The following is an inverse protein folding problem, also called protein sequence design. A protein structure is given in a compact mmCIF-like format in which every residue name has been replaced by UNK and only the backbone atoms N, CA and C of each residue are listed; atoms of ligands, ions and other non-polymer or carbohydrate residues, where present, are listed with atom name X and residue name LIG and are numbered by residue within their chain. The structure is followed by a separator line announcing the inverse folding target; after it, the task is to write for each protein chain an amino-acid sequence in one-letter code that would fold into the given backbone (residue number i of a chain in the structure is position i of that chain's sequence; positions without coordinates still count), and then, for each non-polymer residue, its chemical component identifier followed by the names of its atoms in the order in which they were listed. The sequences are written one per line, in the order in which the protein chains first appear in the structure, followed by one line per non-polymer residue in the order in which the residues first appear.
data_IF_824781789997
#
_entry.id   IF_824781789997
#
_cell.length_a   1.000
_cell.length_b   1.000
_cell.length_c   1.000
_cell.angle_alpha   90.00
_cell.angle_beta   90.00
_cell.angle_gamma   90.00
#
_symmetry.space_group_name_H-M   'P 1'
#
loop_
_entity.id
_entity.type
_entity.pdbx_description
1 polymer ?
#
# COMPACT_ATOMS: atom_id res chain seq x y z
N UNK A 1 -7.34 11.69 -11.76
CA UNK A 1 -6.50 10.66 -10.73
C UNK A 1 -5.70 10.43 -11.55
N UNK A 2 -4.21 10.59 -10.85
CA UNK A 2 -2.73 10.58 -11.41
C UNK A 2 -3.00 9.05 -11.70
N UNK A 3 -1.99 9.16 -13.12
CA UNK A 3 -1.95 7.61 -13.74
C UNK A 3 -0.13 7.48 -13.08
N UNK A 4 0.18 6.38 -12.66
CA UNK A 4 1.16 6.07 -11.96
C UNK A 4 1.47 4.78 -13.23
N UNK A 5 3.09 5.14 -13.39
CA UNK A 5 3.61 3.65 -14.20
C UNK A 5 3.81 2.65 -13.21
N UNK A 6 3.86 1.41 -13.84
CA UNK A 6 4.21 0.29 -12.73
C UNK A 6 5.63 0.22 -12.61
N UNK A 7 6.42 0.22 -13.75
CA UNK A 7 8.06 0.40 -14.26
C UNK A 7 8.82 1.67 -12.90
N UNK A 8 7.72 2.52 -12.75
CA UNK A 8 8.30 3.34 -11.54
C UNK A 8 8.08 3.20 -9.99
N UNK A 9 7.37 2.36 -10.30
CA UNK A 9 7.57 1.73 -8.49
C UNK A 9 8.00 0.01 -8.11
N UNK A 10 8.33 0.19 -6.78
CA UNK A 10 9.40 -0.54 -6.77
C UNK A 10 8.86 -1.50 -5.19
N UNK A 11 9.04 -3.07 -5.06
CA UNK A 11 8.59 -3.62 -3.96
C UNK A 11 9.95 -3.43 -3.42
N UNK A 12 9.83 -3.82 -1.26
CA UNK A 12 10.71 -3.69 -1.17
C UNK A 12 12.24 -4.71 -1.39
N UNK A 13 12.34 -5.56 -1.67
CA UNK A 13 13.47 -6.33 -2.24
C UNK A 13 14.17 -5.51 -3.58
N UNK A 14 13.67 -4.87 -4.06
CA UNK A 14 13.76 -3.97 -5.08
C UNK A 14 14.85 -2.54 -4.74
N UNK A 15 14.66 -2.44 -3.67
CA UNK A 15 14.91 -1.24 -2.68
C UNK A 15 16.51 -1.07 -2.56
N UNK A 16 17.40 -2.49 -2.42
CA UNK A 16 18.64 -2.19 -2.23
C UNK A 16 19.11 -2.23 -0.93
N UNK A 17 18.02 -2.81 -0.22
CA UNK A 17 18.46 -3.60 1.31
C UNK A 17 19.24 -4.47 2.08
N UNK A 18 19.53 -5.20 0.65
CA UNK A 18 20.38 -6.54 0.88
C UNK A 18 19.84 -7.36 1.40
N UNK A 19 20.36 -8.83 1.81
CA UNK A 19 19.59 -9.93 2.02
C UNK A 19 19.02 -9.66 3.20
N UNK A 20 19.05 -8.77 4.34
CA UNK A 20 17.97 -8.34 5.29
C UNK A 20 17.09 -8.35 4.75
N UNK A 21 16.28 -7.93 3.59
CA UNK A 21 15.17 -7.48 3.37
C UNK A 21 14.62 -8.10 3.08
N UNK A 22 14.73 -9.69 3.06
CA UNK A 22 13.64 -10.97 2.78
C UNK A 22 12.99 -11.24 3.93
N UNK A 23 13.62 -10.95 5.56
CA UNK A 23 12.74 -11.13 6.64
C UNK A 23 11.60 -10.17 6.48
N UNK A 24 12.20 -8.92 6.23
CA UNK A 24 11.17 -8.39 6.98
C UNK A 24 10.26 -7.86 5.54
N UNK A 25 10.63 -8.12 4.22
CA UNK A 25 9.33 -8.33 3.52
C UNK A 25 8.25 -9.50 3.84
N UNK A 26 8.86 -10.39 4.62
CA UNK A 26 7.94 -11.51 5.06
C UNK A 26 6.95 -11.15 6.26
N UNK A 27 7.63 -10.76 6.70
CA UNK A 27 7.24 -9.38 7.82
C UNK A 27 6.12 -8.24 7.28
N UNK A 28 6.40 -7.99 6.20
CA UNK A 28 5.56 -6.80 5.87
C UNK A 28 4.38 -7.43 5.58
N UNK A 29 3.98 -8.51 4.27
CA UNK A 29 3.54 -9.40 3.99
C UNK A 29 2.72 -9.98 4.70
N UNK A 30 3.10 -10.58 6.09
CA UNK A 30 2.07 -10.97 7.22
C UNK A 30 1.13 -10.09 7.80
N UNK A 31 1.97 -8.62 8.28
CA UNK A 31 1.11 -7.61 8.25
C UNK A 31 0.24 -7.15 7.65
N UNK A 32 0.41 -6.78 6.29
CA UNK A 32 -0.94 -6.59 5.24
C UNK A 32 -2.12 -7.54 4.81
N UNK A 33 -1.50 -9.06 5.37
CA UNK A 33 -2.25 -9.79 5.52
C UNK A 33 -3.63 -9.79 6.35
N UNK A 34 -2.91 -9.51 7.43
CA UNK A 34 -3.83 -9.00 8.86
C UNK A 34 -5.10 -7.82 8.04
N UNK A 35 -4.44 -6.83 7.95
CA UNK A 35 -4.94 -5.35 7.63
C UNK A 35 -5.87 -5.77 6.21
N UNK A 36 -5.56 -6.28 5.39
CA UNK A 36 -6.73 -6.73 4.05
C UNK A 36 -7.61 -7.58 4.47
N UNK A 37 -8.06 -8.15 6.13
CA UNK A 37 -9.43 -8.54 5.99
C UNK A 37 -10.48 -7.03 6.06
N UNK A 38 -9.79 -5.95 6.54
CA UNK A 38 -10.83 -4.75 6.82
C UNK A 38 -10.53 -4.21 5.63
N UNK A 39 -9.37 -4.20 4.24
CA UNK A 39 -9.18 -3.14 3.14
C UNK A 39 -9.77 -3.88 1.87
N UNK A 40 -10.38 -5.21 2.39
CA UNK A 40 -10.93 -5.86 1.01
C UNK A 40 -12.51 -5.79 1.08
N UNK A 41 -12.56 -4.95 2.08
CA UNK A 41 -14.12 -4.61 2.05
C UNK A 41 -14.46 -3.21 1.40
N UNK A 42 -13.57 -2.71 1.20
CA UNK A 42 -13.43 -1.13 0.19
C UNK A 42 -13.50 -1.48 -1.21
N UNK A 43 -14.87 -1.01 -1.69
CA UNK A 43 -14.57 -0.95 -3.27
C UNK A 43 -13.99 0.13 -3.44
N UNK A 44 -13.96 0.74 -5.06
CA UNK A 44 -13.04 1.98 -5.61
C UNK A 44 -13.76 3.49 -5.14
N UNK A 45 -14.76 3.62 -4.82
CA UNK A 45 -15.85 4.45 -4.21
C UNK A 45 -15.58 4.82 -3.09
N UNK A 46 -15.30 3.83 -2.24
CA UNK A 46 -15.08 3.90 -1.16
C UNK A 46 -13.56 4.86 -0.53
N UNK A 47 -12.89 3.59 -1.33
CA UNK A 47 -11.26 3.77 -1.52
C UNK A 47 -11.16 5.30 -1.80
N UNK A 48 -11.73 6.27 -2.67
CA UNK A 48 -11.87 7.38 -2.88
C UNK A 48 -12.22 8.32 -1.69
N UNK A 49 -13.21 8.32 -0.95
CA UNK A 49 -13.38 8.80 0.45
C UNK A 49 -12.76 8.61 1.49
N UNK A 50 -11.89 7.43 1.86
CA UNK A 50 -10.94 7.16 2.78
C UNK A 50 -9.48 7.98 2.11
N UNK A 51 -9.37 7.48 0.71
CA UNK A 51 -7.83 8.46 0.53
C UNK A 51 -8.13 10.45 1.12
N UNK A 52 -9.35 10.64 0.89
CA UNK A 52 -9.30 11.79 1.25
C UNK A 52 -9.02 11.85 2.31
N UNK A 53 -9.86 11.33 3.43
CA UNK A 53 -9.61 11.57 4.48
C UNK A 53 -8.15 11.19 5.32
N UNK A 54 -7.76 10.41 4.67
CA UNK A 54 -6.62 9.76 5.45
C UNK A 54 -5.34 11.13 5.07
N UNK A 55 -5.74 12.58 3.95
CA UNK A 55 -4.94 12.67 3.61
C UNK A 55 -3.85 12.00 2.35
N UNK A 56 -4.30 11.16 1.97
CA UNK A 56 -3.48 10.16 0.50
C UNK A 56 -4.47 10.63 -0.57
N UNK A 57 -4.21 9.77 -1.79
CA UNK A 57 -4.52 10.17 -3.00
C UNK A 57 -5.04 8.84 -3.77
N UNK A 58 -6.04 8.70 -4.46
CA UNK A 58 -6.64 7.66 -5.17
C UNK A 58 -5.78 7.65 -6.50
N UNK A 59 -5.30 6.88 -6.70
CA UNK A 59 -4.18 6.72 -7.81
C UNK A 59 -4.47 5.62 -9.01
N UNK A 60 -4.26 5.87 -10.44
CA UNK A 60 -4.29 4.66 -11.34
C UNK A 60 -2.92 4.04 -11.28
N UNK A 61 -2.95 3.01 -10.83
CA UNK A 61 -1.74 2.32 -10.57
C UNK A 61 -2.50 0.37 -11.01
N UNK A 62 -2.20 -0.07 -11.59
CA UNK A 62 -2.59 -1.45 -11.76
C UNK A 62 -1.77 -2.06 -12.03
N UNK A 63 -1.51 -2.94 -11.25
CA UNK A 63 -0.52 -4.03 -11.35
C UNK A 63 -0.80 -5.58 -12.26
N UNK A 64 -2.15 -5.69 -12.04
CA UNK A 64 -2.62 -6.73 -13.15
C UNK A 64 -4.13 -6.46 -13.73
N UNK A 65 -5.29 -7.32 -14.00
CA UNK A 65 -6.09 -7.32 -14.07
C UNK A 65 -7.13 -7.23 -12.74
N UNK A 66 -6.35 -8.06 -11.80
CA UNK A 66 -7.49 -8.06 -10.19
C UNK A 66 -6.85 -6.75 -9.33
N UNK A 67 -6.55 -5.48 -9.69
CA UNK A 67 -6.65 -4.38 -9.11
C UNK A 67 -7.18 -3.78 -8.90
N UNK A 68 -8.19 -3.56 -7.89
CA UNK A 68 -9.69 -2.66 -8.05
C UNK A 68 -9.04 -1.39 -7.95
N UNK A 69 -8.20 -0.88 -6.38
CA UNK A 69 -7.82 0.38 -6.37
C UNK A 69 -6.61 0.70 -5.81
N UNK A 70 -5.90 1.88 -6.11
CA UNK A 70 -4.62 2.13 -5.32
C UNK A 70 -4.65 3.15 -4.64
N UNK A 71 -4.00 3.63 -3.01
CA UNK A 71 -4.15 4.73 -2.64
C UNK A 71 -2.52 4.83 -2.61
N UNK A 72 -2.03 6.04 -2.77
CA UNK A 72 -0.85 6.48 -2.06
C UNK A 72 -1.36 7.56 -1.22
N UNK A 73 -0.11 7.16 -0.06
CA UNK A 73 0.65 7.67 1.13
C UNK A 73 1.68 8.06 0.88
N UNK A 74 1.67 9.38 1.57
CA UNK A 74 3.15 10.46 1.54
C UNK A 74 3.37 10.57 2.89
N UNK A 75 3.85 9.96 3.64
CA UNK A 75 4.40 10.52 5.10
C UNK A 75 5.45 11.42 5.09
N UNK A 76 6.24 11.34 4.69
CA UNK A 76 7.64 12.48 4.65
C UNK A 76 7.59 12.50 3.05
N UNK A 77 8.69 13.56 2.70
CA UNK A 77 8.94 13.89 1.24
C UNK A 77 9.94 13.02 0.60
N UNK A 78 9.01 12.39 -0.19
CA UNK A 78 9.95 11.62 -1.40
C UNK A 78 9.61 10.23 -0.89
N UNK A 79 8.87 9.95 0.07
CA UNK A 79 8.14 8.42 0.53
C UNK A 79 7.29 8.48 0.27
N UNK A 80 6.68 7.43 -0.80
CA UNK A 80 5.30 7.42 -1.15
C UNK A 80 5.28 6.04 -1.84
N UNK A 81 4.08 5.95 -0.65
CA UNK A 81 3.72 4.32 -0.47
C UNK A 81 2.51 3.99 -1.17
N UNK A 82 2.54 3.20 -1.97
CA UNK A 82 1.15 2.68 -2.92
C UNK A 82 0.73 1.56 -2.39
N UNK A 83 -0.71 1.45 -1.65
CA UNK A 83 -1.36 0.31 -1.19
C UNK A 83 -2.29 -0.31 -2.52
N UNK A 84 -2.22 -1.25 -3.17
CA UNK A 84 -3.49 -1.93 -4.38
C UNK A 84 -3.53 -3.17 -3.64
N UNK A 85 -5.42 -2.87 -3.70
CA UNK A 85 -6.27 -3.61 -3.14
C UNK A 85 -5.95 -4.65 -4.61
N UNK A 86 -5.73 -5.85 -4.66
CA UNK A 86 -5.63 -7.36 -5.59
C UNK A 86 -7.31 -7.82 -5.25
N UNK A 87 -8.23 -8.15 -5.95
CA UNK A 87 -9.05 -8.80 -5.82
C UNK A 87 -8.94 -10.54 -6.62
N UNK A 88 -8.54 -11.42 -5.54
CA UNK A 88 -7.68 -12.87 -6.00
C UNK A 88 -9.18 -13.83 -5.94
N UNK A 89 -10.14 -13.46 -5.14
CA UNK A 89 -11.10 -14.48 -5.00
C UNK A 89 -11.92 -14.34 -6.46
N UNK A 90 -12.33 -15.87 -6.81
CA UNK A 90 -12.15 -16.48 -5.95
C UNK A 90 -11.67 -17.81 -5.90
N UNK A 91 -10.32 -17.73 -6.87
CA UNK A 91 -9.50 -18.68 -6.71
C UNK A 91 -8.66 -18.63 -5.92
N UNK A 92 -7.56 -17.55 -5.34
CA UNK A 92 -7.21 -16.68 -4.29
C UNK A 92 -7.43 -15.80 -3.60
N UNK A 93 -7.01 -15.75 -2.08
CA UNK A 93 -7.16 -14.81 -1.16
C UNK A 93 -7.25 -13.18 -1.52
N UNK A 94 -7.58 -12.71 -1.59
CA UNK A 94 -7.44 -11.34 -1.89
C UNK A 94 -6.26 -10.73 -1.38
N UNK A 95 -5.44 -9.89 -1.74
CA UNK A 95 -4.66 -9.38 -0.74
C UNK A 95 -3.89 -7.95 -1.40
N UNK A 96 -3.36 -6.99 -0.59
CA UNK A 96 -3.01 -5.68 -0.43
C UNK A 96 -1.24 -5.92 -0.24
N UNK A 97 -1.00 -5.51 -1.56
CA UNK A 97 -0.07 -5.25 -2.10
C UNK A 97 0.80 -3.75 -2.05
N UNK A 98 2.11 -3.95 -1.81
CA UNK A 98 2.65 -2.36 -1.37
C UNK A 98 3.74 -2.09 -2.07
N UNK A 99 3.80 -1.29 -2.76
CA UNK A 99 5.02 -0.35 -3.72
C UNK A 99 5.66 0.87 -3.21
N UNK A 100 6.77 1.48 -3.24
CA UNK A 100 7.42 2.44 -3.38
C UNK A 100 7.68 3.22 -4.53
N UNK A 101 7.54 4.59 -4.56
CA UNK A 101 7.73 5.34 -5.51
C UNK A 101 9.31 5.48 -5.51
N UNK A 102 10.02 5.47 -7.02
CA UNK A 102 11.26 5.56 -7.32
C UNK A 102 12.15 6.64 -6.63
N UNK A 103 10.93 7.99 -6.32
CA UNK A 103 11.65 9.08 -5.36
C UNK A 103 12.29 8.76 -3.97
N UNK A 104 12.02 7.27 -3.66
CA UNK A 104 12.96 7.02 -2.29
C UNK A 104 13.85 7.10 -2.33
N UNK A 105 14.69 6.55 -3.58
CA UNK A 105 16.02 6.83 -3.97
C UNK A 105 16.64 7.73 -3.39
N UNK A 106 15.74 8.91 -3.72
CA UNK A 106 16.32 10.65 -2.90
C UNK A 106 16.60 10.88 -1.43
N UNK A 107 16.47 9.78 -0.95
CA UNK A 107 16.27 9.73 0.99
C UNK A 107 16.87 8.63 0.89
N UNK A 108 17.20 8.59 2.40
CA UNK A 108 18.10 7.41 3.18
C UNK A 108 17.18 7.28 4.30
N UNK A 109 16.46 6.09 4.08
CA UNK A 109 15.54 5.74 5.41
C UNK A 109 16.25 4.19 5.66
N UNK A 110 15.95 3.97 7.05
CA UNK A 110 16.52 2.92 7.63
C UNK A 110 15.64 1.62 7.51
N UNK A 111 15.65 0.31 6.58
CA UNK A 111 14.64 -0.27 6.41
C UNK A 111 13.69 -0.33 7.22
N UNK A 112 13.83 -0.11 9.12
CA UNK A 112 12.93 -0.61 10.02
C UNK A 112 12.25 0.88 10.17
N UNK A 113 12.73 2.06 10.50
CA UNK A 113 11.85 3.01 9.99
C UNK A 113 10.74 2.89 8.72
N UNK A 114 11.23 2.74 7.74
CA UNK A 114 10.10 2.25 6.69
C UNK A 114 9.28 1.14 6.78
N UNK A 115 9.44 0.37 7.21
CA UNK A 115 8.38 -0.74 7.75
C UNK A 115 7.53 -0.09 8.80
N UNK A 116 7.98 0.49 9.64
CA UNK A 116 7.40 1.52 10.61
C UNK A 116 5.90 2.38 9.82
N UNK A 117 6.56 3.00 8.96
CA UNK A 117 6.00 4.23 8.14
C UNK A 117 4.76 3.28 7.55
N UNK A 118 5.74 2.11 6.34
CA UNK A 118 4.13 1.11 5.81
C UNK A 118 2.96 0.54 6.95
N UNK A 119 3.51 0.60 8.03
CA UNK A 119 2.70 -0.28 8.94
C UNK A 119 1.56 0.98 9.36
N UNK A 120 2.34 2.02 9.87
CA UNK A 120 1.21 3.06 10.53
C UNK A 120 0.49 3.59 9.33
N UNK A 121 1.30 3.63 8.23
CA UNK A 121 0.27 4.49 6.88
C UNK A 121 -1.34 3.19 6.87
N UNK A 122 -1.10 1.78 6.56
CA UNK A 122 -1.83 0.98 6.79
C UNK A 122 -3.52 1.18 7.52
N UNK A 123 -2.30 1.25 9.11
CA UNK A 123 -3.08 1.19 10.39
C UNK A 123 -4.21 2.67 9.39
N UNK A 124 -3.92 3.26 9.74
CA UNK A 124 -4.69 4.80 9.09
C UNK A 124 -6.21 4.32 8.06
N UNK A 125 -5.50 3.83 6.81
CA UNK A 125 -6.36 3.19 6.16
C UNK A 125 -7.24 2.24 6.73
N UNK A 126 -6.94 1.22 7.56
CA UNK A 126 -7.96 0.75 8.22
C UNK A 126 -9.07 0.92 8.84
N UNK A 127 -7.77 2.52 9.72
CA UNK A 127 -8.94 2.89 10.88
C UNK A 127 -10.45 3.71 10.28
N UNK A 128 -9.67 4.40 9.27
CA UNK A 128 -11.10 4.88 8.28
C UNK A 128 -12.14 4.14 7.70
N UNK A 129 -11.27 3.14 6.96
CA UNK A 129 -12.42 1.68 6.32
C UNK A 129 -13.20 1.65 7.36
N UNK A 130 -12.52 1.12 8.45
CA UNK A 130 -14.00 0.83 9.58
C UNK A 130 -14.82 1.83 10.00
N UNK A 131 -14.47 2.69 10.13
CA UNK A 131 -15.68 3.95 10.22
C UNK A 131 -16.35 4.16 9.17
N UNK A 132 -16.13 4.09 7.82
CA UNK A 132 -16.92 4.29 6.83
C UNK A 132 -17.88 3.45 6.47
N UNK A 133 -17.29 1.74 6.08
CA UNK A 133 -18.14 1.14 6.08
C UNK A 133 -19.58 0.45 7.21
N UNK A 134 -18.63 0.25 8.44
CA UNK A 134 -19.72 0.01 9.29
C UNK A 134 -20.22 0.93 9.89
N UNK A 135 -20.28 2.19 10.09
CA UNK A 135 -21.39 3.37 10.41
C UNK A 135 -22.93 3.42 9.30
#
# INVERSE_FOLDING_TARGET
MENIDRARVLGLKELGYGQGCYAIDSMHKREMAIRTKDLRLVNRKNARLISAVVGGELVNLSIDEASEWAIMMEPIKNLRIYYVLQRNSPEFEDEVLTFYGEEIKNIKIPIDDLYDFTRLCANALVRVAKSTIVS
#
